data_IF_574814551761
#
_entry.id   IF_574814551761
#
_cell.length_a   1.000
_cell.length_b   1.000
_cell.length_c   1.000
_cell.angle_alpha   90.00
_cell.angle_beta   90.00
_cell.angle_gamma   90.00
#
_symmetry.space_group_name_H-M   'P 1'
#
loop_
_entity.id
_entity.type
_entity.pdbx_description
1 polymer ?
#
# COMPACT_ATOMS: atom_id res chain seq x y z
N UNK A 1 -18.67 14.78 -34.31
CA UNK A 1 -19.58 15.49 -33.44
C UNK A 1 -19.85 15.11 -31.87
N UNK A 2 -19.82 13.40 -32.03
CA UNK A 2 -19.86 12.98 -30.66
C UNK A 2 -18.78 12.81 -30.02
N UNK A 3 -17.96 12.19 -30.60
CA UNK A 3 -16.63 12.31 -30.21
C UNK A 3 -15.62 13.39 -29.32
N UNK A 4 -16.07 14.93 -29.85
CA UNK A 4 -15.74 15.53 -29.27
C UNK A 4 -16.05 16.13 -27.54
N UNK A 5 -17.30 16.33 -28.16
CA UNK A 5 -18.45 16.38 -27.04
C UNK A 5 -17.70 15.16 -25.13
N UNK A 6 -17.71 13.85 -25.69
CA UNK A 6 -16.74 12.95 -24.58
C UNK A 6 -15.61 13.72 -24.07
N UNK A 7 -14.91 14.15 -25.09
CA UNK A 7 -13.59 14.53 -24.61
C UNK A 7 -13.46 15.92 -24.12
N UNK A 8 -14.31 16.92 -24.44
CA UNK A 8 -14.24 18.42 -23.60
C UNK A 8 -15.18 17.93 -22.40
N UNK A 9 -16.08 16.87 -22.30
CA UNK A 9 -16.34 16.20 -20.86
C UNK A 9 -15.14 15.64 -19.97
N UNK A 10 -14.59 15.16 -20.54
CA UNK A 10 -12.90 14.73 -19.99
C UNK A 10 -12.09 15.56 -19.56
N UNK A 11 -11.81 16.61 -20.34
CA UNK A 11 -11.14 18.05 -19.59
C UNK A 11 -11.83 18.50 -18.86
N UNK A 12 -12.99 19.11 -19.20
CA UNK A 12 -13.46 19.63 -17.71
C UNK A 12 -13.41 19.18 -16.56
N UNK A 13 -13.79 17.47 -16.49
CA UNK A 13 -13.90 16.61 -15.26
C UNK A 13 -11.85 16.75 -14.88
N UNK A 14 -11.04 16.69 -15.77
CA UNK A 14 -9.75 16.85 -15.22
C UNK A 14 -9.07 18.33 -14.68
N UNK A 15 -9.73 19.15 -15.30
CA UNK A 15 -9.23 20.60 -15.05
C UNK A 15 -10.71 20.91 -13.65
N UNK A 16 -11.44 20.09 -13.14
CA UNK A 16 -12.22 20.75 -12.23
C UNK A 16 -11.18 20.56 -10.43
N UNK A 17 -10.91 21.75 -9.65
CA UNK A 17 -10.82 21.24 -8.31
C UNK A 17 -10.96 20.29 -7.69
N UNK A 18 -10.21 19.67 -7.36
CA UNK A 18 -11.04 18.02 -6.72
C UNK A 18 -11.85 18.38 -5.63
N UNK A 19 -12.59 17.87 -5.70
CA UNK A 19 -14.02 17.94 -5.41
C UNK A 19 -14.43 18.56 -3.45
N UNK A 20 -13.75 17.85 -3.20
CA UNK A 20 -13.00 17.63 -1.61
C UNK A 20 -12.06 19.22 -0.89
N UNK A 21 -11.27 19.94 -2.06
CA UNK A 21 -10.64 21.06 -2.34
C UNK A 21 -9.86 21.74 -0.99
N UNK A 22 -9.32 20.32 -0.59
CA UNK A 22 -8.43 20.61 0.71
C UNK A 22 -6.45 20.06 0.28
N UNK A 23 -5.63 20.14 0.86
CA UNK A 23 -4.51 19.31 0.89
C UNK A 23 -4.12 19.88 2.06
N UNK A 24 -3.71 18.23 2.15
CA UNK A 24 -3.21 17.92 3.52
C UNK A 24 -1.53 18.37 4.21
N UNK A 25 -2.02 19.54 5.04
CA UNK A 25 -0.45 19.64 5.71
C UNK A 25 0.77 18.92 6.94
N UNK A 26 0.13 17.71 5.87
CA UNK A 26 0.71 16.58 6.67
C UNK A 26 2.58 16.10 6.39
N UNK A 27 3.53 17.01 7.18
CA UNK A 27 4.62 16.93 6.25
C UNK A 27 5.15 15.64 6.01
N UNK A 28 5.49 14.79 5.05
CA UNK A 28 5.72 13.89 4.24
C UNK A 28 7.05 13.60 4.27
N UNK A 29 8.22 12.56 4.24
CA UNK A 29 9.25 12.13 3.72
C UNK A 29 8.72 11.10 2.48
N UNK A 30 8.85 12.24 1.26
CA UNK A 30 9.02 11.62 -0.20
C UNK A 30 10.51 11.21 -0.84
N UNK A 31 10.47 9.88 -1.42
CA UNK A 31 11.69 9.43 -2.28
C UNK A 31 11.29 10.71 -3.64
N UNK A 32 12.61 10.83 -3.99
CA UNK A 32 12.93 12.08 -5.52
C UNK A 32 12.36 10.40 -6.47
N UNK A 33 11.78 10.85 -7.70
CA UNK A 33 11.22 9.91 -8.80
C UNK A 33 12.26 8.95 -9.27
N UNK A 34 12.07 7.63 -9.72
CA UNK A 34 12.64 6.61 -9.90
C UNK A 34 12.64 5.39 -9.57
N UNK A 35 12.63 4.17 -10.04
CA UNK A 35 12.63 3.11 -9.42
C UNK A 35 14.23 2.70 -10.07
N UNK A 36 14.78 2.09 -9.02
CA UNK A 36 16.22 1.57 -9.12
C UNK A 36 16.85 0.42 -7.55
N UNK A 37 17.74 0.20 -7.83
CA UNK A 37 18.23 -0.62 -6.98
C UNK A 37 18.10 0.16 -5.61
N UNK A 38 18.84 1.15 -5.68
CA UNK A 38 18.69 1.84 -4.40
C UNK A 38 17.77 2.60 -3.59
N UNK A 39 16.41 2.69 -4.52
CA UNK A 39 15.51 2.79 -4.36
C UNK A 39 14.40 1.87 -3.30
N UNK A 40 14.87 0.60 -3.70
CA UNK A 40 14.29 -0.57 -3.45
C UNK A 40 14.94 -0.83 -1.95
N UNK A 41 16.36 -0.61 -1.86
CA UNK A 41 17.37 -0.68 -0.27
C UNK A 41 17.08 0.30 0.28
N UNK A 42 16.33 1.82 -0.40
CA UNK A 42 15.94 2.61 0.89
C UNK A 42 14.63 1.85 1.21
N UNK A 43 13.61 1.72 0.61
CA UNK A 43 12.40 0.79 1.20
C UNK A 43 12.52 -0.22 2.18
N UNK A 44 13.20 -1.01 1.78
CA UNK A 44 13.60 -2.22 2.88
C UNK A 44 14.08 -1.79 4.28
N UNK A 45 15.43 -0.49 4.07
CA UNK A 45 15.40 -0.15 5.37
C UNK A 45 14.71 0.59 6.02
N UNK A 46 13.72 1.64 5.45
CA UNK A 46 13.01 2.63 6.44
C UNK A 46 11.51 1.18 6.68
N UNK A 47 11.19 0.55 6.70
CA UNK A 47 10.36 -0.72 6.71
C UNK A 47 11.06 -1.68 7.96
N UNK A 48 12.59 -1.51 8.21
CA UNK A 48 13.49 -2.69 9.24
C UNK A 48 13.05 -4.03 8.06
N UNK A 49 13.08 -4.25 7.44
CA UNK A 49 13.04 -5.24 6.41
C UNK A 49 14.41 -5.92 6.68
N UNK A 50 14.34 -7.52 7.07
CA UNK A 50 15.30 -8.33 7.16
C UNK A 50 15.78 -8.39 5.75
N UNK A 51 17.33 -8.63 5.43
CA UNK A 51 17.82 -9.35 4.39
C UNK A 51 17.27 -10.33 3.69
N UNK A 52 16.78 -11.23 3.99
CA UNK A 52 15.92 -12.07 2.08
C UNK A 52 14.60 -11.78 2.01
N UNK A 53 13.81 -10.43 2.54
CA UNK A 53 12.87 -9.85 1.67
C UNK A 53 13.47 -8.62 0.82
N UNK A 54 14.47 -8.33 1.07
CA UNK A 54 15.37 -7.09 0.17
C UNK A 54 15.77 -7.63 -1.12
N UNK A 55 16.29 -8.86 -0.58
CA UNK A 55 16.51 -10.01 -1.88
C UNK A 55 15.46 -10.08 -2.76
N UNK A 56 14.64 -10.96 -2.42
CA UNK A 56 13.16 -11.12 -2.64
C UNK A 56 13.09 -9.63 -3.60
N UNK A 57 12.41 -8.70 -3.05
CA UNK A 57 12.59 -7.50 -3.71
C UNK A 57 12.99 -7.29 -4.93
N UNK A 58 14.39 -7.27 -4.76
CA UNK A 58 15.59 -7.02 -6.04
C UNK A 58 15.53 -7.91 -7.01
N UNK A 59 15.40 -9.15 -6.50
CA UNK A 59 14.82 -10.45 -7.77
C UNK A 59 13.71 -10.46 -8.70
N UNK A 60 12.40 -9.62 -7.60
CA UNK A 60 11.51 -9.21 -8.26
C UNK A 60 11.69 -7.92 -9.29
N UNK A 61 12.36 -6.87 -9.23
CA UNK A 61 12.81 -5.71 -10.05
C UNK A 61 13.55 -6.35 -11.04
N UNK A 62 14.63 -6.87 -10.75
CA UNK A 62 15.58 -7.52 -11.91
C UNK A 62 14.59 -8.65 -12.97
N UNK A 63 13.91 -9.13 -12.73
CA UNK A 63 12.94 -9.92 -13.79
C UNK A 63 11.23 -8.78 -14.23
N UNK A 64 11.10 -7.73 -13.07
CA UNK A 64 10.37 -6.83 -14.18
C UNK A 64 11.11 -5.82 -14.90
N UNK A 65 12.63 -5.60 -15.06
CA UNK A 65 13.31 -5.22 -16.15
C UNK A 65 12.91 -5.86 -17.52
N UNK A 66 12.57 -7.12 -17.58
CA UNK A 66 13.45 -7.77 -18.48
C UNK A 66 11.58 -7.67 -18.91
N UNK A 67 10.89 -7.87 -18.19
CA UNK A 67 9.19 -7.79 -18.63
C UNK A 67 8.86 -6.71 -19.70
N UNK A 68 7.87 -6.56 -20.85
CA UNK A 68 7.36 -5.80 -21.30
C UNK A 68 5.95 -6.06 -20.26
N UNK A 69 5.12 -3.89 -20.37
CA UNK A 69 3.67 -3.78 -20.27
C UNK A 69 2.85 -4.47 -21.00
N UNK A 70 1.75 -4.74 -20.88
CA UNK A 70 0.87 -5.98 -21.33
C UNK A 70 0.71 -4.80 -22.21
N UNK A 71 -0.01 -5.15 -23.36
CA UNK A 71 -0.98 -4.39 -24.41
C UNK A 71 -2.53 -5.22 -25.10
N UNK A 72 -2.69 -5.86 -24.67
CA UNK A 72 -4.11 -6.66 -24.59
C UNK A 72 -4.88 -6.47 -24.27
N UNK A 73 -5.01 -5.45 -23.44
CA UNK A 73 -6.57 -5.03 -22.84
C UNK A 73 -6.87 -3.10 -23.85
N UNK A 74 -8.55 -3.88 -24.00
CA UNK A 74 -8.80 -3.26 -24.90
C UNK A 74 -9.53 -1.55 -23.83
N UNK A 75 -8.24 -0.84 -23.83
CA UNK A 75 -8.41 0.16 -23.21
C UNK A 75 -7.00 1.42 -23.87
N UNK A 76 -7.32 2.62 -23.98
CA UNK A 76 -6.09 3.72 -24.24
C UNK A 76 -5.96 4.31 -23.23
N UNK A 77 -4.38 4.08 -22.76
CA UNK A 77 -4.27 5.23 -21.37
C UNK A 77 -2.24 6.55 -22.18
N UNK A 78 -2.35 7.50 -21.64
CA UNK A 78 -1.01 7.52 -21.99
C UNK A 78 0.23 6.54 -21.63
N UNK A 79 0.88 6.64 -22.42
CA UNK A 79 2.39 5.99 -21.62
C UNK A 79 3.16 6.30 -20.41
N UNK A 80 2.67 5.18 -19.55
CA UNK A 80 3.23 5.55 -17.90
C UNK A 80 5.12 5.48 -18.16
N UNK A 81 5.53 6.73 -17.38
CA UNK A 81 6.81 6.62 -17.31
C UNK A 81 7.20 6.22 -15.81
N UNK A 82 7.11 5.00 -15.55
CA UNK A 82 7.74 4.63 -14.12
C UNK A 82 9.28 5.06 -13.59
N UNK A 83 9.77 6.35 -14.22
CA UNK A 83 11.00 6.74 -13.72
C UNK A 83 10.29 7.97 -13.26
N UNK A 84 9.27 8.57 -13.67
CA UNK A 84 8.45 9.94 -12.99
C UNK A 84 7.80 9.69 -11.59
N UNK A 85 7.42 8.37 -11.59
CA UNK A 85 7.05 7.93 -10.25
C UNK A 85 7.73 8.05 -9.26
N UNK A 86 7.46 8.78 -7.78
CA UNK A 86 7.80 8.32 -6.75
C UNK A 86 7.45 7.10 -5.89
N UNK A 87 7.98 6.04 -5.60
CA UNK A 87 8.18 4.99 -5.18
C UNK A 87 7.66 4.55 -3.44
N UNK A 88 7.95 5.75 -2.48
CA UNK A 88 7.52 5.66 -1.26
C UNK A 88 7.20 7.29 -0.76
N UNK A 89 6.83 7.43 -0.22
CA UNK A 89 6.20 8.41 0.96
C UNK A 89 5.54 7.98 2.05
N UNK A 90 6.22 8.86 3.25
CA UNK A 90 5.43 8.44 4.98
C UNK A 90 5.56 9.90 5.66
N UNK A 91 4.35 10.22 6.14
CA UNK A 91 4.63 11.13 7.40
C UNK A 91 5.91 10.73 8.09
N UNK A 92 5.97 12.18 8.32
CA UNK A 92 7.38 12.57 9.15
C UNK A 92 7.33 11.73 10.73
N UNK A 93 6.27 11.81 11.92
CA UNK A 93 6.01 11.82 12.78
C UNK A 93 5.81 10.21 13.23
N UNK A 94 5.43 9.51 12.07
CA UNK A 94 4.92 7.71 12.61
C UNK A 94 6.29 6.84 12.93
N UNK A 95 6.98 7.21 14.10
CA UNK A 95 7.98 6.39 14.64
C UNK A 95 7.18 4.89 15.64
N UNK A 96 5.87 4.69 15.60
CA UNK A 96 5.45 3.58 16.31
C UNK A 96 4.10 3.91 15.34
N UNK A 97 3.31 2.87 14.60
CA UNK A 97 1.98 2.40 14.20
C UNK A 97 1.26 2.82 15.94
N UNK A 98 0.40 3.44 15.98
CA UNK A 98 -0.43 3.30 16.67
C UNK A 98 -1.78 2.50 17.00
N UNK A 99 -1.89 1.73 18.03
CA UNK A 99 -2.64 0.51 18.11
C UNK A 99 -4.15 1.04 18.22
N UNK A 100 -4.66 2.17 18.39
CA UNK A 100 -6.09 2.57 18.40
C UNK A 100 -6.27 3.71 17.21
N UNK A 101 -7.31 4.02 16.77
CA UNK A 101 -7.63 5.43 16.20
C UNK A 101 -7.54 6.32 17.42
N UNK A 102 -8.10 6.23 18.23
CA UNK A 102 -7.50 7.29 19.16
C UNK A 102 -6.08 8.24 19.64
N UNK A 103 -5.21 6.85 19.27
CA UNK A 103 -4.06 7.40 18.89
C UNK A 103 -3.42 7.80 17.96
N UNK A 104 -4.33 7.98 17.01
CA UNK A 104 -3.95 8.28 15.50
C UNK A 104 -3.76 10.04 15.73
N UNK A 105 -2.81 10.29 15.02
CA UNK A 105 -2.47 12.31 15.08
C UNK A 105 -4.30 12.86 14.31
N UNK A 106 -4.38 13.67 15.26
CA UNK A 106 -5.85 14.37 14.75
C UNK A 106 -5.95 14.54 13.20
N UNK A 107 -4.60 15.30 12.66
CA UNK A 107 -5.24 15.93 11.59
C UNK A 107 -5.00 14.59 10.52
N UNK A 108 -4.98 13.58 10.20
CA UNK A 108 -4.38 12.17 9.88
C UNK A 108 -6.68 11.91 10.05
N UNK A 109 -6.86 12.03 10.94
CA UNK A 109 -8.50 11.60 11.48
C UNK A 109 -9.29 12.99 10.51
N UNK A 110 -8.88 13.62 10.41
CA UNK A 110 -9.09 14.88 10.18
C UNK A 110 -9.56 14.56 7.97
N UNK A 111 -8.04 14.21 8.16
CA UNK A 111 -7.95 14.16 6.54
C UNK A 111 -8.82 13.15 6.00
N UNK A 112 -9.38 11.69 7.18
CA UNK A 112 -9.84 10.49 6.54
C UNK A 112 -11.44 11.30 6.73
N UNK A 113 -12.05 11.84 7.55
CA UNK A 113 -13.07 12.15 7.74
C UNK A 113 -13.21 13.11 7.04
N UNK A 114 -12.37 14.27 5.76
CA UNK A 114 -12.63 15.05 4.60
C UNK A 114 -12.95 14.24 3.58
N UNK A 115 -12.17 12.86 3.34
CA UNK A 115 -12.27 11.92 2.41
C UNK A 115 -13.60 11.17 1.93
N UNK A 116 -14.37 11.50 3.22
CA UNK A 116 -15.50 10.78 3.49
C UNK A 116 -15.25 9.03 3.72
N UNK A 117 -14.20 8.53 4.58
CA UNK A 117 -13.79 7.62 4.48
C UNK A 117 -14.26 7.25 6.68
N UNK A 118 -15.48 6.42 6.68
CA UNK A 118 -15.96 6.26 7.42
C UNK A 118 -15.10 5.29 8.78
N UNK A 119 -13.80 5.20 9.00
CA UNK A 119 -12.92 5.16 9.83
C UNK A 119 -13.79 4.36 11.43
N UNK A 120 -14.62 5.31 12.07
CA UNK A 120 -15.50 5.03 12.99
C UNK A 120 -16.55 4.28 13.14
N UNK A 121 -16.82 4.76 12.07
CA UNK A 121 -18.67 3.66 11.99
C UNK A 121 -17.83 2.62 11.49
N UNK A 122 -16.96 2.26 10.79
CA UNK A 122 -16.70 0.47 10.16
C UNK A 122 -16.30 0.17 11.55
N UNK A 123 -15.47 0.54 12.37
CA UNK A 123 -15.14 -0.18 13.83
C UNK A 123 -16.38 -0.21 14.54
N UNK A 124 -17.56 0.52 14.84
CA UNK A 124 -18.49 0.21 15.37
C UNK A 124 -19.62 -0.65 14.80
N UNK A 125 -20.31 -0.21 13.44
CA UNK A 125 -21.71 -0.82 13.35
C UNK A 125 -21.05 -2.20 12.78
N UNK A 126 -19.92 -2.87 12.05
CA UNK A 126 -19.49 -3.71 11.26
C UNK A 126 -18.64 -4.88 12.41
N UNK A 127 -18.38 -4.23 13.13
CA UNK A 127 -17.35 -5.46 14.00
C UNK A 127 -16.26 -5.92 13.03
N UNK A 128 -15.62 -4.85 12.01
CA UNK A 128 -14.95 -5.58 10.57
C UNK A 128 -13.28 -4.78 11.66
N UNK A 129 -12.32 -5.82 11.76
CA UNK A 129 -11.21 -5.12 11.75
C UNK A 129 -10.47 -4.25 10.30
N UNK A 130 -10.10 -3.07 10.30
CA UNK A 130 -9.64 -2.25 9.53
C UNK A 130 -8.59 -1.96 9.62
N UNK A 131 -7.78 -1.85 8.91
CA UNK A 131 -5.71 -1.68 8.62
C UNK A 131 -5.95 -0.23 7.76
N UNK A 132 -6.03 0.98 8.32
CA UNK A 132 -5.95 2.74 7.70
C UNK A 132 -4.42 2.28 7.74
N UNK A 133 -4.55 2.77 6.43
CA UNK A 133 -2.93 3.00 5.63
C UNK A 133 -3.27 4.62 5.35
N UNK A 134 -1.91 5.10 5.34
CA UNK A 134 -1.80 6.58 4.55
C UNK A 134 -0.18 6.78 4.46
N UNK A 135 -0.09 6.83 2.73
CA UNK A 135 0.91 6.72 1.50
C UNK A 135 1.48 5.12 1.72
N UNK A 136 2.70 5.04 2.63
CA UNK A 136 3.44 4.03 2.71
C UNK A 136 3.53 3.49 3.61
N UNK A 137 2.60 3.77 4.70
CA UNK A 137 2.71 3.82 6.20
C UNK A 137 1.43 2.55 6.65
N UNK A 138 0.98 1.91 7.73
CA UNK A 138 -0.24 1.58 8.12
C UNK A 138 -0.29 2.83 9.40
N UNK A 139 -0.62 2.83 9.56
CA UNK A 139 -1.10 3.99 10.53
C UNK A 139 -2.06 3.88 11.96
N UNK A 140 -2.57 2.45 11.53
CA UNK A 140 -3.62 2.20 12.71
C UNK A 140 -4.34 0.46 12.11
N UNK A 141 -4.09 -0.29 13.14
CA UNK A 141 -4.76 -1.69 13.12
C UNK A 141 -6.13 -1.78 14.43
N UNK A 142 -6.90 -2.31 13.69
CA UNK A 142 -8.16 -2.07 14.61
C UNK A 142 -8.10 -3.59 15.23
N UNK A 143 -8.95 -3.95 16.20
CA UNK A 143 -9.32 -5.21 16.84
C UNK A 143 -8.08 -6.38 16.68
N UNK A 144 -7.02 -6.01 16.63
CA UNK A 144 -5.64 -7.02 16.87
C UNK A 144 -5.81 -7.81 17.62
N UNK A 145 -6.12 -7.48 18.67
CA UNK A 145 -5.88 -8.52 20.22
C UNK A 145 -6.97 -9.30 20.05
N UNK A 146 -8.59 -8.92 19.91
CA UNK A 146 -9.86 -9.96 19.77
C UNK A 146 -10.07 -10.97 18.24
N UNK A 147 -8.71 -10.46 17.32
CA UNK A 147 -8.50 -11.16 16.62
C UNK A 147 -7.48 -12.55 17.01
N UNK A 148 -6.39 -12.26 17.69
CA UNK A 148 -5.69 -12.92 18.17
C UNK A 148 -6.14 -14.24 18.96
N UNK A 149 -7.22 -13.71 20.15
CA UNK A 149 -8.18 -14.71 20.44
C UNK A 149 -8.53 -15.74 19.61
N UNK A 150 -9.02 -15.55 18.60
CA UNK A 150 -9.63 -16.28 17.40
C UNK A 150 -8.50 -16.97 16.92
N UNK A 151 -7.37 -16.86 17.15
CA UNK A 151 -6.59 -17.70 16.10
C UNK A 151 -6.32 -17.04 14.95
N UNK A 152 -6.69 -15.25 15.18
CA UNK A 152 -6.44 -14.49 13.32
C UNK A 152 -5.38 -13.61 13.53
N UNK A 153 -4.02 -13.75 13.12
CA UNK A 153 -3.59 -13.02 12.98
C UNK A 153 -3.52 -11.87 11.65
N UNK A 154 -3.80 -10.46 11.90
CA UNK A 154 -4.25 -9.23 11.43
C UNK A 154 -3.69 -8.41 11.71
N UNK A 155 -2.51 -7.53 10.92
CA UNK A 155 -1.69 -6.74 11.14
C UNK A 155 -0.95 -6.50 9.87
N UNK A 156 -0.13 -5.22 10.22
CA UNK A 156 0.54 -4.74 8.65
C UNK A 156 1.56 -5.84 8.13
N UNK A 157 1.94 -5.71 6.87
CA UNK A 157 2.90 -6.49 6.32
C UNK A 157 4.22 -6.20 7.01
N UNK A 158 4.67 -4.88 7.39
CA UNK A 158 5.85 -4.58 7.99
C UNK A 158 6.09 -5.66 9.71
N UNK A 159 4.94 -5.45 10.04
CA UNK A 159 4.86 -6.39 11.31
C UNK A 159 4.73 -7.94 11.18
N UNK A 160 4.09 -8.26 10.22
CA UNK A 160 3.93 -10.11 10.11
C UNK A 160 5.33 -10.19 9.49
N UNK A 161 6.33 -9.48 8.57
CA UNK A 161 7.37 -10.28 8.15
C UNK A 161 7.92 -10.16 9.57
N UNK A 162 8.15 -9.44 10.70
CA UNK A 162 8.84 -9.33 11.85
C UNK A 162 8.72 -10.73 12.76
N UNK A 163 7.37 -10.47 13.09
CA UNK A 163 6.43 -11.39 14.08
C UNK A 163 5.98 -12.51 13.29
N UNK A 164 6.00 -13.18 12.26
CA UNK A 164 5.48 -13.99 11.93
C UNK A 164 6.75 -14.86 9.75
N UNK A 165 7.77 -14.37 10.48
CA UNK A 165 8.60 -14.57 9.01
C UNK A 165 8.49 -15.26 8.48
N UNK A 166 8.53 -17.24 9.15
CA UNK A 166 8.09 -18.60 8.36
C UNK A 166 6.64 -18.21 7.75
N UNK A 167 5.91 -18.00 8.06
CA UNK A 167 4.56 -17.80 7.49
C UNK A 167 4.71 -16.99 6.13
N UNK A 168 5.60 -15.90 6.56
CA UNK A 168 5.70 -15.03 5.33
C UNK A 168 6.25 -15.05 4.32
N UNK A 169 7.70 -16.22 4.21
CA UNK A 169 8.28 -16.96 3.79
C UNK A 169 7.58 -17.66 2.60
N UNK A 170 6.67 -18.79 3.50
CA UNK A 170 6.00 -19.84 3.01
C UNK A 170 4.78 -19.43 1.74
N UNK A 171 3.97 -18.13 2.22
CA UNK A 171 2.55 -17.66 1.49
C UNK A 171 3.13 -16.64 0.50
N UNK A 172 4.29 -15.79 0.76
CA UNK A 172 4.16 -14.31 -0.07
C UNK A 172 5.09 -15.18 -1.53
N UNK A 173 3.91 -14.47 -2.31
CA UNK A 173 4.04 -14.71 -3.47
C UNK A 173 3.83 -16.83 -4.00
N UNK A 174 3.20 -17.20 -3.30
CA UNK A 174 2.68 -18.67 -3.65
C UNK A 174 1.48 -18.65 -4.49
N UNK A 175 0.41 -17.76 -4.94
CA UNK A 175 -0.32 -17.53 -5.21
C UNK A 175 -0.55 -17.00 -6.79
N UNK A 176 0.06 -15.67 -6.33
CA UNK A 176 0.84 -14.76 -7.84
C UNK A 176 2.10 -14.66 -7.66
N UNK A 177 2.94 -15.67 -8.34
CA UNK A 177 4.46 -15.34 -7.70
C UNK A 177 4.71 -14.17 -8.32
N UNK A 178 6.10 -13.32 -8.01
CA UNK A 178 6.50 -12.50 -8.53
C UNK A 178 7.02 -12.02 -9.94
N UNK A 179 7.21 -14.02 -10.86
CA UNK A 179 7.27 -13.64 -12.08
C UNK A 179 5.98 -14.03 -13.17
N UNK A 180 4.85 -13.52 -12.90
CA UNK A 180 3.88 -14.43 -12.93
C UNK A 180 3.43 -12.81 -14.51
N UNK A 181 3.57 -12.14 -14.01
CA UNK A 181 3.22 -10.71 -15.15
C UNK A 181 3.68 -9.73 -14.93
N UNK A 182 4.16 -8.43 -15.57
CA UNK A 182 4.63 -6.89 -15.36
C UNK A 182 4.75 -6.39 -13.78
N UNK A 183 3.49 -6.16 -13.68
CA UNK A 183 2.58 -5.56 -12.65
C UNK A 183 2.73 -6.88 -10.87
N UNK A 184 2.93 -7.81 -11.30
CA UNK A 184 2.99 -8.24 -10.35
C UNK A 184 4.57 -8.29 -9.81
N UNK A 185 5.12 -8.69 -10.78
CA UNK A 185 6.60 -7.89 -10.54
C UNK A 185 7.13 -6.59 -9.84
N UNK A 186 6.35 -5.76 -10.75
CA UNK A 186 6.65 -4.29 -10.10
C UNK A 186 6.03 -4.53 -8.46
N UNK A 187 4.61 -4.56 -8.40
CA UNK A 187 4.21 -4.68 -7.08
C UNK A 187 5.15 -5.71 -6.31
N UNK A 188 5.30 -6.71 -6.16
CA UNK A 188 6.32 -7.29 -5.72
C UNK A 188 8.10 -6.53 -5.13
N UNK A 189 8.18 -5.89 -5.86
CA UNK A 189 9.41 -4.73 -6.11
C UNK A 189 9.42 -3.54 -4.92
N UNK A 190 7.96 -3.11 -5.01
CA UNK A 190 7.84 -1.94 -4.44
C UNK A 190 7.19 -2.02 -3.37
N UNK A 191 6.40 -2.81 -2.97
CA UNK A 191 4.68 -2.64 -2.02
C UNK A 191 5.51 -2.23 -0.84
N UNK A 192 4.61 -1.61 0.03
CA UNK A 192 4.60 -0.83 1.12
C UNK A 192 3.82 -0.79 2.34
N UNK A 193 2.47 -0.74 1.85
CA UNK A 193 1.57 -0.59 2.86
C UNK A 193 0.43 -1.61 2.53
N UNK A 194 0.63 -2.79 3.36
CA UNK A 194 -0.19 -3.79 3.18
C UNK A 194 -0.56 -4.80 4.43
N UNK A 195 -1.79 -4.76 4.43
CA UNK A 195 -2.47 -5.82 5.33
C UNK A 195 -1.98 -7.33 5.18
N UNK A 196 -1.37 -7.75 6.31
CA UNK A 196 -1.57 -9.57 6.19
C UNK A 196 -2.51 -9.92 7.01
N UNK A 197 -3.83 -10.73 6.42
CA UNK A 197 -4.43 -11.85 7.18
C UNK A 197 -4.21 -13.11 7.01
N UNK A 198 -4.25 -13.91 8.68
CA UNK A 198 -3.88 -15.17 8.16
C UNK A 198 -4.92 -15.96 9.51
N UNK A 199 -5.42 -16.94 8.93
CA UNK A 199 -6.10 -18.00 10.26
C UNK A 199 -5.24 -19.34 9.79
N UNK A 200 -5.10 -19.08 11.67
CA UNK A 200 -4.32 -20.18 12.00
C UNK A 200 -5.65 -21.07 13.05
N UNK A 201 -5.93 -21.98 12.34
CA UNK A 201 -7.28 -23.19 12.25
C UNK A 201 -6.50 -24.31 13.69
N UNK A 202 -6.61 -24.24 14.95
CA UNK A 202 -6.34 -25.80 15.37
C UNK A 202 -6.68 -26.71 14.57
N UNK A 203 -5.15 -27.74 14.62
CA UNK A 203 -5.31 -28.74 14.02
C UNK A 203 -5.95 -29.57 14.95
N UNK A 204 -7.18 -30.53 14.77
CA UNK A 204 -7.73 -31.51 15.44
C UNK A 204 -7.33 -32.53 15.56
#
# INVERSE_FOLDING_TARGET
MKQDSETEMLKEYSEQEYKYGFVSDIESETLPPGLNEDTIRFISKKKGEPEWLTDWRLKAFEMWKKMKEPHWANIEYPPIDYQAISYYSAPKNLDDAPKSLDEVDPELIETYNKLGIPLQEQEILAGVAVDAVFDSMSVATTFKDRLAEKGVIFCSISEAVKEHPELIKKYLGSVIPRNDNFFAALNSAVFTAVSYTHLTLPTT
#
